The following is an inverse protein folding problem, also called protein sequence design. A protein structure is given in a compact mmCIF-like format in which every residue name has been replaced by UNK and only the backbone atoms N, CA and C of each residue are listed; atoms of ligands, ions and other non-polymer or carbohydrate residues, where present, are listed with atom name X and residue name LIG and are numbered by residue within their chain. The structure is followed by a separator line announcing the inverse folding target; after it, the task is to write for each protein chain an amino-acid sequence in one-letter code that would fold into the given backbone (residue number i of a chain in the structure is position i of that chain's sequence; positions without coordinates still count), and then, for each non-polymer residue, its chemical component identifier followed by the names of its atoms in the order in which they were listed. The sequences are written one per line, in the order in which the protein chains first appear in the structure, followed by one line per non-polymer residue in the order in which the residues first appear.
data_IF_125356115996
#
_entry.id   IF_125356115996
#
_cell.length_a   1.000
_cell.length_b   1.000
_cell.length_c   1.000
_cell.angle_alpha   90.00
_cell.angle_beta   90.00
_cell.angle_gamma   90.00
#
_symmetry.space_group_name_H-M   'P 1'
#
loop_
_entity.id
_entity.type
_entity.pdbx_description
1 polymer ?
#
# COMPACT_ATOMS: atom_id res chain seq x y z
N UNK A 1 27.10 -19.39 -18.59
CA UNK A 1 28.42 -18.86 -18.66
C UNK A 1 28.46 -17.47 -17.55
N UNK A 2 30.02 -17.88 -16.97
CA UNK A 2 29.75 -16.45 -15.96
C UNK A 2 29.95 -15.19 -16.39
N UNK A 3 29.93 -15.07 -17.81
CA UNK A 3 29.69 -13.64 -18.05
C UNK A 3 28.28 -13.25 -17.73
N UNK A 4 26.69 -13.86 -18.26
CA UNK A 4 25.41 -13.78 -17.72
C UNK A 4 24.93 -13.55 -16.37
N UNK A 5 25.84 -14.35 -15.35
CA UNK A 5 25.73 -13.68 -14.24
C UNK A 5 26.08 -12.76 -13.87
N UNK A 6 28.06 -12.27 -14.21
CA UNK A 6 28.29 -10.82 -13.93
C UNK A 6 27.30 -9.59 -14.12
N UNK A 7 26.93 -9.86 -15.71
CA UNK A 7 25.86 -9.06 -16.03
C UNK A 7 24.56 -8.86 -15.55
N UNK A 8 23.88 -9.74 -14.77
CA UNK A 8 22.97 -9.81 -14.11
C UNK A 8 22.87 -9.24 -12.43
N UNK A 9 23.77 -9.44 -11.86
CA UNK A 9 24.58 -8.79 -10.77
C UNK A 9 24.70 -7.00 -10.88
N UNK A 10 25.25 -7.02 -11.61
CA UNK A 10 25.86 -5.51 -12.13
C UNK A 10 24.25 -4.77 -12.34
N UNK A 11 23.14 -5.24 -12.68
CA UNK A 11 22.32 -4.62 -13.20
C UNK A 11 21.32 -4.33 -12.05
N UNK A 12 21.59 -5.60 -11.14
CA UNK A 12 20.39 -6.11 -9.75
C UNK A 12 20.90 -4.71 -8.69
N UNK A 13 22.37 -4.56 -8.80
CA UNK A 13 23.32 -3.16 -7.81
C UNK A 13 22.65 -2.12 -8.44
N UNK A 14 22.81 -1.94 -10.12
CA UNK A 14 22.31 -0.70 -9.90
C UNK A 14 20.90 -0.45 -10.29
N UNK A 15 19.85 -1.33 -10.14
CA UNK A 15 18.32 -0.94 -9.75
C UNK A 15 18.40 -0.98 -8.09
N UNK A 16 18.97 -1.46 -7.34
CA UNK A 16 18.76 -1.30 -6.11
C UNK A 16 19.12 0.17 -5.67
N UNK A 17 20.80 0.50 -6.11
CA UNK A 17 20.76 1.88 -5.71
C UNK A 17 19.86 2.82 -6.11
N UNK A 18 19.46 2.75 -7.34
CA UNK A 18 18.52 3.79 -8.16
C UNK A 18 17.26 3.67 -6.97
N UNK A 19 16.61 2.46 -6.44
CA UNK A 19 15.66 2.54 -5.85
C UNK A 19 15.47 2.78 -4.00
N UNK A 20 17.31 3.20 -3.66
CA UNK A 20 17.47 3.47 -2.26
C UNK A 20 17.11 4.93 -2.19
N UNK A 21 18.11 5.73 -3.53
CA UNK A 21 17.92 6.91 -3.81
C UNK A 21 16.11 7.53 -4.05
N UNK A 22 15.63 6.85 -4.31
CA UNK A 22 14.34 7.12 -4.33
C UNK A 22 13.72 7.53 -3.35
N UNK A 23 13.71 6.03 -2.92
CA UNK A 23 13.27 5.86 -1.28
C UNK A 23 13.41 7.11 -0.36
N UNK A 24 14.94 7.79 -0.56
CA UNK A 24 15.79 8.38 0.48
C UNK A 24 14.73 9.68 0.04
N UNK A 25 14.45 9.94 -2.05
CA UNK A 25 13.60 11.19 -1.57
C UNK A 25 12.41 11.11 -1.17
N UNK A 26 11.64 10.19 -0.87
CA UNK A 26 9.95 10.59 0.09
C UNK A 26 9.32 9.41 -1.15
N UNK A 27 9.75 9.05 -2.46
CA UNK A 27 9.25 8.46 -3.27
C UNK A 27 8.58 6.79 -2.75
N UNK A 28 7.16 6.92 -2.41
CA UNK A 28 6.56 5.84 -1.84
C UNK A 28 6.54 4.59 -3.11
N UNK A 29 7.02 3.79 -2.76
CA UNK A 29 6.89 2.05 -3.66
C UNK A 29 5.28 1.89 -3.86
N UNK A 30 5.11 1.20 -4.33
CA UNK A 30 3.88 0.13 -4.43
C UNK A 30 2.85 0.56 -4.70
N UNK A 31 1.61 -0.36 -4.75
CA UNK A 31 0.34 0.43 -5.82
C UNK A 31 -0.49 1.18 -4.72
N UNK A 32 -0.53 2.82 -5.19
CA UNK A 32 -0.94 3.90 -4.53
C UNK A 32 -2.40 3.69 -4.02
N UNK A 33 -2.61 3.84 -3.04
CA UNK A 33 -3.97 4.21 -1.91
C UNK A 33 -4.96 4.64 -3.03
N UNK A 34 -6.49 3.95 -3.30
CA UNK A 34 -7.28 4.04 -4.12
C UNK A 34 -8.54 4.89 -3.05
N UNK A 35 -8.12 4.69 -1.61
CA UNK A 35 -9.37 4.56 -0.88
C UNK A 35 -9.22 5.27 0.26
N UNK A 36 -9.71 6.57 0.59
CA UNK A 36 -9.70 7.69 1.71
C UNK A 36 -10.28 6.57 2.65
N UNK A 37 -9.09 6.55 3.80
CA UNK A 37 -9.07 6.26 5.22
C UNK A 37 -10.30 6.74 6.08
N UNK A 38 -10.09 8.12 5.66
CA UNK A 38 -10.99 9.01 6.57
C UNK A 38 -12.46 8.86 6.83
N UNK A 39 -12.97 8.72 5.34
CA UNK A 39 -13.88 8.27 5.29
C UNK A 39 -14.76 7.14 5.73
N UNK A 40 -14.22 6.38 5.61
CA UNK A 40 -13.99 4.83 6.37
C UNK A 40 -14.08 5.04 7.79
N UNK A 41 -13.32 5.81 8.04
CA UNK A 41 -13.16 5.94 9.95
C UNK A 41 -14.91 6.84 10.40
N UNK A 42 -15.06 7.82 9.59
CA UNK A 42 -16.07 8.53 9.90
C UNK A 42 -17.84 7.69 9.89
N UNK A 43 -17.61 6.90 9.08
CA UNK A 43 -18.83 6.34 8.93
C UNK A 43 -18.90 5.20 9.62
N UNK A 44 -18.13 4.46 10.03
CA UNK A 44 -17.68 3.43 11.07
C UNK A 44 -17.97 4.35 12.74
N UNK A 45 -17.49 5.62 12.97
CA UNK A 45 -17.96 6.05 13.72
C UNK A 45 -19.38 6.55 14.22
N UNK A 46 -19.81 6.73 12.81
CA UNK A 46 -21.26 6.91 12.83
C UNK A 46 -22.48 6.05 13.16
N UNK A 47 -21.46 4.62 13.05
CA UNK A 47 -22.00 3.57 13.48
C UNK A 47 -22.98 2.74 12.34
N UNK A 48 -22.48 2.69 11.15
CA UNK A 48 -22.46 1.79 10.21
C UNK A 48 -21.88 0.70 9.78
N UNK A 49 -22.63 0.05 9.84
CA UNK A 49 -21.73 -1.10 9.63
C UNK A 49 -21.07 -1.75 8.35
N UNK A 50 -19.98 -2.56 8.56
CA UNK A 50 -18.60 -2.72 7.60
C UNK A 50 -18.98 -3.13 6.21
N UNK A 51 -20.21 -3.84 6.03
CA UNK A 51 -20.72 -4.20 5.05
C UNK A 51 -21.13 -3.37 4.08
N UNK A 52 -22.34 -2.21 4.81
CA UNK A 52 -22.59 -0.82 4.30
C UNK A 52 -21.73 0.09 3.72
N UNK A 53 -20.78 -0.06 4.93
CA UNK A 53 -19.54 0.89 4.10
C UNK A 53 -18.86 0.76 3.13
N UNK A 54 -19.04 -1.01 3.00
CA UNK A 54 -18.03 -1.81 1.92
C UNK A 54 -18.77 -1.19 0.47
N UNK A 55 -20.42 -1.20 0.41
CA UNK A 55 -21.14 -0.92 -0.45
C UNK A 55 -21.07 0.57 -1.31
N UNK A 56 -21.03 1.18 -0.24
CA UNK A 56 -21.30 2.77 -0.67
C UNK A 56 -20.09 3.32 -0.93
N UNK A 57 -18.95 2.72 -0.33
CA UNK A 57 -17.45 2.92 -1.13
C UNK A 57 -17.19 1.92 -2.45
N UNK A 58 -17.95 1.25 -2.88
CA UNK A 58 -17.59 0.41 -3.74
C UNK A 58 -16.07 -0.34 -3.47
N UNK A 59 -16.00 -1.00 -2.38
CA UNK A 59 -14.26 -1.66 -1.43
C UNK A 59 -14.83 -2.95 -1.17
N UNK A 60 -13.91 -3.88 -1.22
CA UNK A 60 -14.18 -4.87 -0.58
C UNK A 60 -14.19 -4.54 1.00
N UNK A 61 -14.66 -6.03 1.57
CA UNK A 61 -15.19 -5.57 3.00
C UNK A 61 -14.21 -6.07 3.81
N UNK A 62 -12.90 -6.89 3.21
CA UNK A 62 -11.41 -6.90 3.80
C UNK A 62 -10.68 -5.66 4.11
N UNK A 63 -10.64 -5.18 2.87
CA UNK A 63 -10.30 -3.56 2.98
C UNK A 63 -10.75 -2.71 4.12
N UNK A 64 -12.43 -2.83 4.60
CA UNK A 64 -12.55 -1.79 5.34
C UNK A 64 -11.83 -2.44 6.70
N UNK A 65 -12.17 -3.65 6.79
CA UNK A 65 -11.81 -4.27 8.26
C UNK A 65 -10.11 -4.09 8.73
N UNK A 66 -9.37 -3.88 7.31
CA UNK A 66 -8.03 -3.83 7.61
C UNK A 66 -7.70 -2.43 8.04
N UNK A 67 -8.65 -1.54 7.32
CA UNK A 67 -8.22 0.10 7.78
C UNK A 67 -8.77 0.18 9.32
N UNK A 68 -9.66 -0.46 9.89
CA UNK A 68 -10.11 -0.35 10.81
C UNK A 68 -9.51 -1.14 11.69
N UNK A 69 -8.73 -2.22 11.72
CA UNK A 69 -7.32 -2.92 12.58
C UNK A 69 -6.14 -2.03 12.29
N UNK A 70 -5.81 -1.45 11.17
CA UNK A 70 -4.68 -0.04 10.96
C UNK A 70 -4.69 0.56 12.30
N UNK A 71 -5.89 1.02 12.51
CA UNK A 71 -6.39 2.16 12.94
C UNK A 71 -6.16 1.98 14.73
N UNK A 72 -6.80 1.08 14.90
CA UNK A 72 -6.36 0.21 16.15
C UNK A 72 -5.31 -0.09 16.84
N UNK A 73 -4.28 -0.45 15.24
CA UNK A 73 -2.65 -0.94 15.86
C UNK A 73 -1.96 0.29 16.01
N UNK A 74 -2.36 2.02 15.18
CA UNK A 74 -1.40 3.05 15.05
C UNK A 74 -1.58 3.76 16.43
#
# INVERSE_FOLDING_TARGET
SAVAQAERRRILERTNEGRQEAKLKGIKFGRRRTVDRNVVLTLHQKGTGATEIAHQLSIARSTVYKILEDERAS
#
